data_IF_442044493165
#
_entry.id   IF_442044493165
#
_cell.length_a   1.000
_cell.length_b   1.000
_cell.length_c   1.000
_cell.angle_alpha   90.00
_cell.angle_beta   90.00
_cell.angle_gamma   90.00
#
_symmetry.space_group_name_H-M   'P 1'
#
loop_
_entity.id
_entity.type
_entity.pdbx_description
1 polymer ?
#
# COMPACT_ATOMS: atom_id res chain seq x y z
N UNK A 1 9.47 -15.70 19.97
CA UNK A 1 8.45 -14.26 19.78
C UNK A 1 7.76 -15.66 18.93
N UNK A 2 6.38 -15.63 19.57
CA UNK A 2 5.31 -16.89 18.41
C UNK A 2 4.60 -15.90 18.27
N UNK A 3 4.33 -15.89 16.65
CA UNK A 3 3.64 -14.79 15.89
C UNK A 3 2.07 -15.98 15.60
N UNK A 4 1.01 -15.38 15.08
CA UNK A 4 -0.32 -16.60 14.94
C UNK A 4 -0.86 -15.28 13.37
N UNK A 5 -0.45 -16.31 12.19
CA UNK A 5 -1.01 -15.09 11.46
C UNK A 5 -2.61 -16.30 11.16
N UNK A 6 -3.60 -15.63 10.72
CA UNK A 6 -4.80 -16.52 10.38
C UNK A 6 -5.96 -15.22 9.85
N UNK A 7 -6.91 -16.04 9.45
CA UNK A 7 -8.00 -15.52 8.47
C UNK A 7 -9.46 -16.41 8.79
N UNK A 8 -10.28 -15.85 8.24
CA UNK A 8 -11.73 -16.50 8.72
C UNK A 8 -11.38 -18.40 8.36
N UNK A 9 -10.64 -18.19 7.24
CA UNK A 9 -10.81 -19.93 6.48
C UNK A 9 -9.60 -20.54 6.67
N UNK A 10 -8.44 -20.13 7.04
CA UNK A 10 -7.02 -20.01 7.33
C UNK A 10 -6.57 -20.46 5.50
N UNK A 11 -7.08 -20.29 4.25
CA UNK A 11 -7.00 -20.72 3.25
C UNK A 11 -5.92 -19.61 2.31
N UNK A 12 -6.37 -18.26 2.14
CA UNK A 12 -6.26 -17.78 1.22
C UNK A 12 -5.57 -15.98 1.60
N UNK A 13 -6.15 -15.33 2.58
CA UNK A 13 -5.18 -13.82 3.28
C UNK A 13 -4.37 -14.40 4.07
N UNK A 14 -4.44 -15.53 4.87
CA UNK A 14 -3.25 -15.52 6.10
C UNK A 14 -2.44 -16.09 5.59
N UNK A 15 -2.64 -16.83 3.96
CA UNK A 15 -1.29 -17.67 3.33
C UNK A 15 -0.50 -16.54 2.50
N UNK A 16 -1.05 -15.46 2.12
CA UNK A 16 -0.56 -14.96 0.93
C UNK A 16 0.08 -13.75 2.30
N UNK A 17 -0.34 -13.19 3.04
CA UNK A 17 0.41 -12.38 4.04
C UNK A 17 2.28 -13.54 4.83
N UNK A 18 1.49 -14.83 4.98
CA UNK A 18 2.44 -15.92 5.27
C UNK A 18 3.86 -16.23 3.86
N UNK A 19 3.02 -15.83 3.01
CA UNK A 19 3.78 -16.12 1.77
C UNK A 19 4.30 -14.80 1.43
N UNK A 20 4.47 -13.53 1.38
CA UNK A 20 5.18 -12.23 1.27
C UNK A 20 6.11 -12.00 2.73
N UNK A 21 5.98 -12.92 3.54
CA UNK A 21 6.95 -12.73 4.75
C UNK A 21 8.29 -13.65 3.52
N UNK A 22 7.94 -14.95 3.71
CA UNK A 22 9.02 -15.63 3.12
C UNK A 22 9.70 -15.24 1.87
N UNK A 23 8.80 -14.64 1.20
CA UNK A 23 9.80 -13.77 0.17
C UNK A 23 10.84 -12.91 0.55
N UNK A 24 10.40 -11.64 1.51
CA UNK A 24 11.44 -11.55 2.17
C UNK A 24 12.34 -11.73 2.77
N UNK A 25 12.11 -13.59 3.19
CA UNK A 25 12.73 -13.60 4.47
C UNK A 25 14.01 -14.54 4.05
N UNK A 26 13.31 -15.28 2.68
CA UNK A 26 14.53 -16.11 2.23
C UNK A 26 14.31 -16.06 0.69
N UNK A 27 15.33 -15.37 0.40
CA UNK A 27 15.60 -15.33 -1.02
C UNK A 27 15.85 -16.36 -2.06
N UNK A 28 15.90 -17.54 -1.68
CA UNK A 28 16.19 -18.73 -2.29
C UNK A 28 15.01 -19.20 -2.79
N UNK A 29 13.68 -18.91 -2.06
CA UNK A 29 12.81 -18.72 -3.16
C UNK A 29 11.95 -18.13 -4.95
N UNK A 30 12.80 -18.51 -5.85
CA UNK A 30 12.52 -17.76 -6.93
C UNK A 30 11.18 -17.16 -7.50
N UNK A 31 9.96 -17.91 -7.19
CA UNK A 31 8.63 -17.58 -7.05
C UNK A 31 7.90 -17.45 -5.85
N UNK A 32 6.34 -17.13 -6.15
CA UNK A 32 5.49 -16.68 -5.07
C UNK A 32 5.23 -18.49 -5.38
N UNK A 33 4.99 -18.76 -6.29
CA UNK A 33 4.30 -20.39 -6.43
C UNK A 33 5.03 -21.29 -5.54
N UNK A 34 6.60 -21.26 -5.70
CA UNK A 34 7.26 -22.01 -5.01
C UNK A 34 7.19 -21.68 -3.45
N UNK A 35 6.60 -20.90 -2.95
CA UNK A 35 6.77 -20.62 -1.10
C UNK A 35 5.40 -21.18 -0.65
N UNK A 36 4.57 -20.72 -2.26
CA UNK A 36 3.45 -21.12 -1.90
C UNK A 36 3.04 -22.63 -1.49
N UNK A 37 4.36 -23.75 -2.35
CA UNK A 37 3.94 -25.12 -2.41
C UNK A 37 5.09 -25.12 -1.11
N UNK A 38 5.86 -24.61 -0.57
CA UNK A 38 6.45 -24.87 0.71
C UNK A 38 5.43 -24.67 1.68
N UNK A 39 4.13 -23.88 1.58
CA UNK A 39 3.58 -23.45 3.02
C UNK A 39 2.49 -24.60 2.80
N UNK A 40 2.18 -25.39 1.44
CA UNK A 40 1.34 -26.25 1.34
C UNK A 40 1.86 -27.73 1.90
N UNK A 41 3.00 -28.13 2.08
CA UNK A 41 3.75 -29.51 2.77
C UNK A 41 3.21 -29.36 4.25
N UNK A 42 2.98 -28.27 5.09
CA UNK A 42 2.39 -27.77 6.46
C UNK A 42 1.21 -27.90 6.30
N UNK A 43 0.09 -27.26 5.17
CA UNK A 43 -1.15 -27.05 5.50
C UNK A 43 -1.31 -26.86 3.33
N UNK A 44 -1.96 -28.32 3.36
CA UNK A 44 -2.33 -28.87 1.72
C UNK A 44 -3.50 -28.05 1.14
N UNK A 45 -4.49 -27.65 2.07
CA UNK A 45 -5.63 -26.77 1.35
C UNK A 45 -5.51 -25.19 1.01
N UNK A 46 -4.59 -24.90 1.32
CA UNK A 46 -4.13 -23.47 0.64
C UNK A 46 -4.23 -23.36 -0.39
N UNK A 47 -5.05 -21.98 -0.60
CA UNK A 47 -5.64 -21.92 -1.60
C UNK A 47 -5.14 -20.09 -1.77
N UNK A 48 -4.52 -19.76 -2.48
CA UNK A 48 -4.26 -18.34 -2.58
C UNK A 48 -5.23 -17.54 -3.63
N UNK A 49 -6.14 -16.55 -3.93
CA UNK A 49 -6.84 -16.14 -4.80
C UNK A 49 -5.52 -15.99 -5.82
N UNK A 50 -6.10 -16.10 -7.36
CA UNK A 50 -5.72 -15.41 -8.45
C UNK A 50 -5.17 -13.84 -8.09
N UNK A 51 -5.70 -12.67 -7.28
CA UNK A 51 -5.14 -11.53 -6.83
C UNK A 51 -4.18 -11.53 -6.22
N UNK A 52 -4.18 -12.17 -5.17
CA UNK A 52 -3.33 -12.31 -3.85
C UNK A 52 -1.85 -12.86 -4.57
N UNK A 53 -1.79 -13.88 -5.71
CA UNK A 53 -0.66 -14.60 -6.35
C UNK A 53 -0.27 -13.35 -7.33
N UNK A 54 -0.72 -12.66 -7.85
CA UNK A 54 -0.29 -11.58 -8.63
C UNK A 54 -0.13 -10.36 -8.17
N UNK A 55 -0.51 -10.27 -6.46
CA UNK A 55 0.41 -9.00 -5.76
C UNK A 55 1.07 -9.72 -5.30
N UNK A 56 1.74 -11.32 -4.96
CA UNK A 56 3.05 -11.98 -4.65
C UNK A 56 3.91 -11.13 -5.59
N UNK A 57 4.03 -11.74 -6.56
CA UNK A 57 4.15 -11.64 -7.85
C UNK A 57 5.44 -10.23 -8.32
N UNK A 58 4.45 -9.39 -8.23
CA UNK A 58 4.92 -8.30 -8.00
C UNK A 58 4.85 -7.59 -6.76
N UNK A 59 5.25 -8.25 -5.86
CA UNK A 59 5.58 -7.71 -4.82
C UNK A 59 7.53 -8.46 -4.71
N UNK A 60 7.72 -9.70 -5.26
CA UNK A 60 8.49 -10.24 -5.47
C UNK A 60 9.65 -8.97 -6.59
N UNK A 61 8.60 -8.76 -7.56
CA UNK A 61 9.55 -8.13 -9.10
C UNK A 61 10.20 -6.58 -7.98
N UNK A 62 9.23 -6.08 -6.94
CA UNK A 62 9.50 -4.79 -6.42
C UNK A 62 10.96 -5.26 -5.75
N UNK A 63 10.78 -6.35 -4.65
CA UNK A 63 11.87 -6.84 -4.08
C UNK A 63 13.01 -7.20 -4.98
N UNK A 64 13.13 -6.96 -6.04
CA UNK A 64 14.46 -7.64 -7.36
C UNK A 64 14.60 -6.22 -8.20
N UNK A 65 13.93 -5.87 -8.55
CA UNK A 65 14.31 -4.37 -8.88
C UNK A 65 14.72 -3.30 -8.37
N UNK A 66 14.57 -3.53 -7.28
CA UNK A 66 15.05 -2.47 -5.84
C UNK A 66 16.62 -3.26 -5.87
N UNK A 67 17.36 -2.69 -6.90
CA UNK A 67 19.35 -2.52 -6.57
C UNK A 67 19.14 -3.09 -5.21
N UNK A 68 19.34 -3.89 -4.35
CA UNK A 68 19.82 -4.52 -3.36
C UNK A 68 20.36 -3.15 -2.43
N UNK A 69 21.26 -2.79 -2.99
CA UNK A 69 21.75 -1.28 -2.49
C UNK A 69 21.37 -0.40 -1.91
N UNK A 70 19.83 -0.35 -2.34
CA UNK A 70 18.95 0.82 -2.46
C UNK A 70 17.60 1.06 -1.61
N UNK A 71 17.78 -0.38 -0.79
CA UNK A 71 16.87 -0.57 0.22
C UNK A 71 17.63 0.20 1.20
N UNK A 72 17.66 1.83 1.49
CA UNK A 72 18.45 2.19 2.71
C UNK A 72 17.62 1.33 3.73
N UNK A 73 18.48 1.08 5.18
CA UNK A 73 18.31 0.22 6.60
C UNK A 73 17.43 0.83 7.10
N UNK A 74 16.65 2.31 6.74
CA UNK A 74 15.28 2.68 7.25
C UNK A 74 14.14 1.93 6.42
N UNK A 75 14.33 2.13 4.89
CA UNK A 75 13.38 1.57 4.32
C UNK A 75 12.80 0.30 4.25
N UNK A 76 13.73 -0.87 4.09
CA UNK A 76 13.51 -1.91 5.31
C UNK A 76 13.08 -2.18 6.41
N UNK A 77 13.90 -1.35 7.95
CA UNK A 77 13.01 -1.12 9.03
C UNK A 77 11.59 -0.47 8.39
N UNK A 78 10.99 0.12 7.64
CA UNK A 78 10.04 0.80 7.32
C UNK A 78 8.89 -0.33 7.26
N UNK A 79 9.41 -1.31 6.55
CA UNK A 79 8.55 -2.21 5.63
C UNK A 79 8.45 -3.83 6.53
N UNK A 80 9.23 -3.42 7.64
CA UNK A 80 9.35 -4.74 8.51
C UNK A 80 8.11 -4.21 9.91
N UNK A 81 7.83 -2.54 10.06
CA UNK A 81 7.61 -2.43 11.63
C UNK A 81 5.96 -1.49 10.81
N UNK A 82 5.58 -1.87 10.03
CA UNK A 82 4.18 -0.98 9.41
C UNK A 82 3.13 -2.22 8.77
N UNK A 83 1.97 -2.16 9.86
CA UNK A 83 0.72 -2.04 8.81
C UNK A 83 0.71 -1.04 7.54
N UNK A 84 0.76 -1.28 6.80
CA UNK A 84 0.38 -0.40 5.46
C UNK A 84 -0.81 0.07 5.63
N UNK A 85 -1.05 1.55 5.80
CA UNK A 85 -2.43 2.58 5.85
C UNK A 85 -3.32 1.77 4.39
N UNK A 86 -4.16 1.73 4.28
CA UNK A 86 -4.89 1.36 3.14
C UNK A 86 -5.67 2.72 2.58
N UNK A 87 -5.26 2.93 1.56
CA UNK A 87 -5.28 4.24 1.09
C UNK A 87 -6.38 3.83 -0.17
N UNK A 88 -7.54 3.93 0.68
CA UNK A 88 -8.95 3.88 -1.01
C UNK A 88 -8.67 5.59 -1.30
N UNK A 89 -9.00 5.17 -2.82
CA UNK A 89 -9.39 6.79 -3.67
C UNK A 89 -10.42 6.76 -4.16
N UNK A 90 -10.93 7.75 -4.60
CA UNK A 90 -12.16 8.07 -5.15
C UNK A 90 -11.88 7.20 -6.74
N UNK A 91 -12.68 6.58 -7.47
CA UNK A 91 -12.88 5.94 -9.21
C UNK A 91 -12.29 7.36 -9.99
N UNK A 92 -12.84 8.63 -9.80
CA UNK A 92 -11.67 9.92 -10.31
C UNK A 92 -10.73 9.93 -10.32
N UNK A 93 -10.05 9.51 -9.09
CA UNK A 93 -8.55 9.81 -8.87
C UNK A 93 -7.51 8.51 -9.58
N UNK A 94 -7.76 7.34 -10.01
CA UNK A 94 -7.29 6.13 -10.15
C UNK A 94 -6.38 6.71 -11.34
N UNK A 95 -6.89 7.42 -12.79
CA UNK A 95 -6.25 7.78 -13.71
C UNK A 95 -5.08 8.58 -13.38
N UNK A 96 -5.19 9.26 -12.99
CA UNK A 96 -4.11 10.37 -12.65
C UNK A 96 -3.06 9.80 -11.27
N UNK A 97 -3.53 9.04 -10.82
CA UNK A 97 -2.59 7.93 -9.83
C UNK A 97 -1.63 7.22 -10.73
N UNK A 98 -2.53 6.37 -11.40
CA UNK A 98 -1.87 5.39 -12.40
C UNK A 98 -0.59 5.95 -13.60
N UNK A 99 -1.05 7.61 -13.86
CA UNK A 99 -0.13 7.97 -14.88
C UNK A 99 0.67 9.13 -14.16
N UNK A 100 0.62 9.42 -12.56
CA UNK A 100 1.66 9.56 -11.91
C UNK A 100 1.39 11.03 -11.74
N UNK A 101 0.22 11.55 -12.35
CA UNK A 101 -0.37 13.47 -12.21
C UNK A 101 -0.83 13.60 -11.27
N UNK A 102 -1.38 12.44 -10.18
CA UNK A 102 -1.40 12.96 -8.55
C UNK A 102 -0.85 12.07 -7.65
N UNK A 103 0.20 12.72 -7.18
CA UNK A 103 0.72 12.31 -6.18
C UNK A 103 0.80 12.76 -5.22
N UNK A 104 -0.50 13.23 -4.22
CA UNK A 104 -0.93 14.04 -3.24
C UNK A 104 -2.18 13.64 -2.83
N UNK A 105 -2.88 13.53 -1.93
CA UNK A 105 -3.79 13.78 -1.19
C UNK A 105 -4.19 13.99 0.13
N UNK A 106 -5.40 14.37 0.73
CA UNK A 106 -5.55 15.26 1.96
C UNK A 106 -6.70 14.39 2.50
N UNK A 107 -6.20 14.31 3.88
CA UNK A 107 -7.12 13.21 4.58
C UNK A 107 -7.69 14.23 6.15
N UNK A 108 -8.85 14.43 6.49
CA UNK A 108 -8.99 15.08 7.21
C UNK A 108 -8.18 14.45 8.72
N UNK A 109 -7.48 15.41 9.88
CA UNK A 109 -6.85 14.77 10.71
C UNK A 109 -7.20 13.38 11.79
N UNK A 110 -8.56 13.78 11.69
CA UNK A 110 -9.40 12.75 13.02
C UNK A 110 -9.31 11.13 12.02
N UNK A 111 -9.09 10.99 10.55
CA UNK A 111 -9.14 9.63 10.24
C UNK A 111 -7.40 8.94 10.71
N UNK A 112 -6.89 9.57 10.98
CA UNK A 112 -5.41 8.77 10.51
C UNK A 112 -4.79 8.88 12.37
N UNK A 113 -5.03 8.85 13.32
CA UNK A 113 -4.55 8.53 14.77
C UNK A 113 -3.09 8.58 14.56
N UNK A 114 -1.83 9.34 14.17
CA UNK A 114 -0.67 9.21 14.47
C UNK A 114 0.25 10.32 14.32
N UNK A 115 -0.10 10.72 13.14
CA UNK A 115 1.10 11.65 12.47
C UNK A 115 0.91 13.14 12.23
N UNK A 116 1.90 14.08 12.63
CA UNK A 116 1.60 15.80 12.11
C UNK A 116 3.16 16.16 11.63
N UNK A 117 2.99 16.66 10.67
CA UNK A 117 3.90 18.01 10.57
C UNK A 117 3.93 18.83 9.11
N UNK A 118 4.41 19.74 9.25
CA UNK A 118 3.67 20.71 8.03
C UNK A 118 4.18 20.37 6.73
N UNK A 119 3.55 21.61 5.99
CA UNK A 119 3.90 22.48 4.40
C UNK A 119 3.79 21.37 3.25
N UNK A 120 2.93 21.86 2.53
CA UNK A 120 3.34 22.14 1.02
C UNK A 120 2.16 22.33 0.20
N UNK A 121 0.94 22.99 0.18
CA UNK A 121 0.61 23.37 -0.68
C UNK A 121 0.30 23.84 -1.78
N UNK A 122 0.91 22.75 -2.74
CA UNK A 122 0.87 22.84 -4.61
C UNK A 122 1.43 21.22 -5.11
N UNK A 123 0.73 20.65 -4.87
CA UNK A 123 0.42 19.12 -6.05
C UNK A 123 -1.00 18.33 -5.96
N UNK A 124 -1.79 18.86 -5.24
CA UNK A 124 -3.57 18.33 -4.88
C UNK A 124 -4.35 18.39 -6.43
N UNK A 125 -3.68 18.75 -7.34
CA UNK A 125 -4.88 18.79 -8.59
C UNK A 125 -6.02 19.53 -8.52
N UNK A 126 -6.07 20.78 -7.62
CA UNK A 126 -7.50 21.40 -7.51
C UNK A 126 -6.86 22.72 -7.95
N UNK A 127 -7.80 23.42 -8.46
CA UNK A 127 -7.06 25.16 -9.20
C UNK A 127 -7.94 26.13 -8.40
N UNK A 128 -8.37 25.92 -6.79
CA UNK A 128 -8.78 26.47 -5.96
C UNK A 128 -8.73 25.82 -4.50
N UNK A 129 -8.77 26.94 -3.48
CA UNK A 129 -9.58 25.93 -2.28
C UNK A 129 -10.45 26.01 -2.33
N UNK A 130 -11.43 26.59 -2.92
CA UNK A 130 -12.90 26.59 -3.23
C UNK A 130 -13.30 25.13 -3.38
N UNK A 131 -12.79 24.86 -4.36
CA UNK A 131 -12.83 23.31 -5.04
C UNK A 131 -12.26 22.06 -4.08
N UNK A 132 -11.06 22.33 -3.22
CA UNK A 132 -11.36 21.39 -2.34
C UNK A 132 -11.33 21.11 -1.09
N UNK A 133 -12.46 22.53 -0.63
CA UNK A 133 -13.71 22.47 0.31
C UNK A 133 -15.16 22.04 -0.29
N UNK A 134 -15.50 22.82 -1.32
CA UNK A 134 -16.48 21.27 -2.04
C UNK A 134 -16.60 20.32 -1.72
N UNK A 135 -15.14 19.82 -2.58
CA UNK A 135 -15.17 18.06 -2.07
C UNK A 135 -15.39 17.79 -0.70
N UNK A 136 -14.04 18.44 0.23
CA UNK A 136 -14.29 17.86 1.34
C UNK A 136 -15.26 18.00 2.26
N UNK A 137 -16.47 18.97 2.09
CA UNK A 137 -17.96 18.98 2.83
C UNK A 137 -18.61 18.45 2.54
N UNK A 138 -17.96 17.21 1.23
CA UNK A 138 -19.46 15.83 0.73
C UNK A 138 -18.85 15.00 1.88
N UNK A 139 -18.00 14.44 1.81
CA UNK A 139 -17.19 13.90 3.34
C UNK A 139 -17.42 14.03 4.92
N UNK A 140 -16.86 15.52 5.21
CA UNK A 140 -16.57 16.23 6.17
C UNK A 140 -17.41 17.38 6.65
N UNK A 141 -18.84 17.57 6.88
CA UNK A 141 -19.70 18.81 6.96
C UNK A 141 -19.16 19.85 7.67
N UNK A 142 -18.02 19.75 8.31
CA UNK A 142 -17.77 20.78 9.24
C UNK A 142 -16.46 21.60 8.90
N UNK A 143 -15.87 21.24 7.49
CA UNK A 143 -14.80 21.50 7.43
C UNK A 143 -14.81 22.94 6.92
N UNK A 144 -13.46 23.73 7.54
CA UNK A 144 -13.60 25.02 6.82
C UNK A 144 -12.07 25.52 6.42
N UNK A 145 -12.02 26.49 6.11
CA UNK A 145 -10.51 26.81 5.68
C UNK A 145 -9.30 26.84 6.94
N UNK A 146 -9.75 26.95 8.27
CA UNK A 146 -9.19 26.81 8.95
C UNK A 146 -8.87 25.64 9.81
N UNK A 147 -9.25 24.66 8.80
CA UNK A 147 -9.21 22.84 9.38
C UNK A 147 -8.01 22.44 8.94
N UNK A 148 -7.58 22.14 10.27
CA UNK A 148 -5.93 21.01 9.84
C UNK A 148 -6.08 20.04 9.00
N UNK A 149 -5.56 19.35 7.74
CA UNK A 149 -5.30 18.53 6.81
C UNK A 149 -4.06 17.26 6.75
N UNK A 150 -4.45 16.56 6.91
CA UNK A 150 -3.08 15.98 6.69
C UNK A 150 -2.66 15.46 5.62
N UNK A 151 -1.81 16.30 4.80
CA UNK A 151 -0.98 15.77 4.01
C UNK A 151 -0.42 14.88 3.69
N UNK A 152 -1.01 13.47 2.48
CA UNK A 152 -0.09 12.09 2.45
C UNK A 152 0.62 11.79 0.90
N UNK A 153 1.61 12.03 0.56
CA UNK A 153 2.43 11.96 -0.29
C UNK A 153 3.01 10.68 -0.49
N UNK A 154 2.16 10.15 -1.95
CA UNK A 154 2.54 8.34 -2.26
C UNK A 154 2.75 8.57 -3.56
N UNK A 155 3.75 7.40 -3.53
CA UNK A 155 4.06 7.38 -5.34
C UNK A 155 3.51 5.98 -5.39
N UNK A 156 2.88 5.55 -6.85
CA UNK A 156 2.55 4.66 -7.73
C UNK A 156 3.75 3.97 -7.99
N UNK A 157 4.02 2.51 -7.33
CA UNK A 157 5.18 1.77 -7.52
C UNK A 157 4.47 0.58 -9.06
N UNK A 158 3.48 0.72 -9.47
CA UNK A 158 3.56 -0.10 -10.90
C UNK A 158 2.48 0.49 -12.20
N UNK A 159 3.56 1.03 -12.67
CA UNK A 159 3.43 1.75 -14.03
C UNK A 159 3.21 0.44 -14.77
N UNK A 160 1.56 0.39 -15.16
CA UNK A 160 1.36 -0.90 -16.38
C UNK A 160 2.65 -0.36 -17.63
N UNK A 161 3.29 -1.14 -17.75
CA UNK A 161 4.26 -1.18 -19.23
C UNK A 161 3.55 -0.60 -20.67
N UNK A 162 3.40 0.45 -20.28
CA UNK A 162 2.74 0.99 -21.84
C UNK A 162 3.07 0.25 -23.06
N UNK A 163 2.26 -0.85 -23.79
CA UNK A 163 2.42 -1.58 -25.48
C UNK A 163 2.34 -0.86 -26.22
#
# INVERSE_FOLDING_TARGET
>A
MNVLVHCIAGRSRSASVLAAWMLVSEPKLQSAQDVVNQIRIIRPWIEINAHFMHDLDLFRAVLGSTNRATLSAEMAVLLTDRSFPRLDFGANLVDGIVKGTKTITMRHLSVLCGYSNDSEYIKTSFDSIDEVLAVLTQYYPNVATATSLLMLHFHYLCPVAAK
#
